data_IF_939239404831
#
_entry.id   IF_939239404831
#
_cell.length_a   1.000
_cell.length_b   1.000
_cell.length_c   1.000
_cell.angle_alpha   90.00
_cell.angle_beta   90.00
_cell.angle_gamma   90.00
#
_symmetry.space_group_name_H-M   'P 1'
#
loop_
_entity.id
_entity.type
_entity.pdbx_description
1 polymer ?
#
# COMPACT_ATOMS: atom_id res chain seq x y z
N UNK A 1 -6.81 -14.58 -0.45
CA UNK A 1 -6.98 -13.05 -1.06
C UNK A 1 -6.02 -12.34 -1.02
N UNK A 2 -5.37 -11.22 -2.13
CA UNK A 2 -4.49 -10.63 -1.81
C UNK A 2 -4.78 -9.57 -1.63
N UNK A 3 -3.81 -8.43 -0.97
CA UNK A 3 -4.29 -7.28 -0.04
C UNK A 3 -2.78 -6.50 -0.67
N UNK A 4 -3.71 -5.57 -1.43
CA UNK A 4 -2.82 -3.86 -2.04
C UNK A 4 -2.28 -3.32 -0.63
N UNK A 5 -1.18 -3.08 -0.73
CA UNK A 5 -0.29 -2.60 0.53
C UNK A 5 -0.39 -0.98 0.28
N UNK A 6 -0.91 -0.52 0.57
CA UNK A 6 -0.58 1.30 0.47
C UNK A 6 0.37 1.88 1.33
N UNK A 7 0.79 2.86 0.41
CA UNK A 7 2.37 3.48 0.67
C UNK A 7 2.78 3.64 2.25
N UNK A 8 1.99 3.67 3.09
CA UNK A 8 2.12 4.21 4.21
C UNK A 8 2.57 2.50 5.14
N UNK A 9 1.68 1.95 4.32
CA UNK A 9 1.55 0.13 5.36
C UNK A 9 3.14 -0.51 4.30
N UNK A 10 3.17 0.00 3.30
CA UNK A 10 4.83 -0.85 3.02
C UNK A 10 5.80 0.01 3.44
N UNK A 11 5.99 1.19 3.63
CA UNK A 11 7.08 1.64 4.43
C UNK A 11 7.08 1.72 5.46
N UNK A 12 5.85 1.48 6.55
CA UNK A 12 5.98 1.03 7.94
C UNK A 12 6.95 -0.51 8.01
N UNK A 13 6.57 -1.39 6.85
CA UNK A 13 6.48 -2.41 7.56
C UNK A 13 8.47 -2.54 6.81
N UNK A 14 8.49 -1.86 6.29
CA UNK A 14 10.34 -2.09 5.45
C UNK A 14 11.24 -0.75 6.04
N UNK A 15 10.51 0.01 7.00
CA UNK A 15 11.65 1.39 7.69
C UNK A 15 11.15 0.72 9.26
N UNK A 16 12.59 0.48 9.95
CA UNK A 16 12.69 -0.27 10.92
C UNK A 16 12.61 0.46 11.99
N UNK A 17 12.67 2.38 11.74
CA UNK A 17 12.39 3.06 12.99
C UNK A 17 11.10 3.73 12.64
N UNK A 18 10.20 3.18 11.72
CA UNK A 18 8.86 3.69 11.39
C UNK A 18 8.05 3.51 12.84
N UNK A 19 7.16 4.72 13.25
CA UNK A 19 6.53 4.42 14.26
C UNK A 19 5.47 3.17 14.53
N UNK A 20 5.06 3.01 13.30
CA UNK A 20 4.25 2.20 13.05
C UNK A 20 4.66 0.55 12.48
N UNK A 21 6.03 0.52 12.92
CA UNK A 21 7.06 -0.70 12.40
C UNK A 21 6.53 -1.88 12.62
N UNK A 22 6.19 -1.85 14.03
CA UNK A 22 5.86 -3.11 15.11
C UNK A 22 4.92 -3.57 14.33
N UNK A 23 3.60 -2.93 14.37
CA UNK A 23 1.81 -2.72 14.43
C UNK A 23 1.95 -3.11 12.59
N UNK A 24 3.23 -2.86 11.63
CA UNK A 24 2.88 -3.27 10.35
C UNK A 24 3.04 -4.56 10.20
N UNK A 25 4.39 -5.22 11.10
CA UNK A 25 5.04 -6.31 11.01
C UNK A 25 3.70 -7.18 11.66
N UNK A 26 3.50 -7.19 12.84
CA UNK A 26 2.64 -8.03 13.29
C UNK A 26 1.14 -8.04 12.49
N UNK A 27 0.38 -7.36 12.15
CA UNK A 27 -0.30 -7.54 11.54
C UNK A 27 0.15 -8.13 10.04
N UNK A 28 1.32 -8.00 9.55
CA UNK A 28 1.86 -8.51 8.32
C UNK A 28 1.89 -10.21 8.73
N UNK A 29 2.08 -10.76 9.91
CA UNK A 29 2.29 -12.39 9.77
C UNK A 29 0.79 -12.98 10.09
N UNK A 30 -0.10 -12.34 10.50
CA UNK A 30 -1.48 -12.47 10.45
C UNK A 30 -2.36 -12.84 9.36
N UNK A 31 -2.19 -11.86 7.80
CA UNK A 31 -2.67 -12.35 6.51
C UNK A 31 -2.45 -13.37 5.90
N UNK A 32 -2.95 -13.73 5.13
CA UNK A 32 -2.36 -15.02 4.45
C UNK A 32 -1.61 -15.42 3.61
N UNK A 33 -0.64 -14.24 3.76
CA UNK A 33 0.77 -13.75 3.18
C UNK A 33 0.66 -13.62 1.38
N UNK A 34 -0.54 -12.92 1.07
CA UNK A 34 -0.21 -12.86 -0.68
C UNK A 34 -1.19 -11.07 -0.22
N UNK A 35 0.08 -10.79 -0.79
CA UNK A 35 0.07 -9.29 -0.63
C UNK A 35 0.39 -8.68 -2.01
N UNK A 36 0.08 -7.32 -2.45
CA UNK A 36 0.45 -6.96 -4.19
C UNK A 36 0.90 -5.54 -3.69
N UNK A 37 1.85 -5.08 -4.66
CA UNK A 37 2.27 -3.24 -4.67
C UNK A 37 2.04 -3.12 -5.85
N UNK A 38 2.03 -1.99 -6.65
CA UNK A 38 1.90 -1.24 -8.05
C UNK A 38 2.40 0.33 -7.73
N UNK A 39 2.82 0.31 -9.27
CA UNK A 39 3.78 1.30 -9.35
C UNK A 39 3.73 2.79 -8.57
N UNK A 40 2.02 3.11 -8.21
CA UNK A 40 2.48 3.84 -7.45
C UNK A 40 2.82 3.53 -5.80
N UNK A 41 2.23 2.92 -5.53
CA UNK A 41 2.54 2.58 -4.04
C UNK A 41 4.10 1.96 -4.12
N UNK A 42 5.17 1.61 -5.29
CA UNK A 42 6.33 1.61 -5.37
C UNK A 42 7.01 2.77 -5.26
N UNK A 43 6.47 3.48 -5.99
CA UNK A 43 7.28 4.58 -6.77
C UNK A 43 6.51 5.70 -4.79
N UNK A 44 5.81 5.89 -4.27
CA UNK A 44 5.61 6.48 -3.16
C UNK A 44 6.49 5.90 -2.04
N UNK A 45 7.07 4.05 -2.09
CA UNK A 45 8.09 3.90 -1.09
C UNK A 45 9.47 4.19 -1.43
N UNK A 46 9.87 4.54 -2.98
CA UNK A 46 11.10 4.99 -3.16
C UNK A 46 11.15 6.27 -2.71
N UNK A 47 10.46 7.31 -3.17
CA UNK A 47 10.78 8.73 -3.13
C UNK A 47 10.87 8.78 -1.44
N UNK A 48 10.06 7.88 -0.43
CA UNK A 48 10.51 8.09 1.03
C UNK A 48 11.89 7.49 1.70
N UNK A 49 12.17 6.68 0.72
CA UNK A 49 13.11 6.08 1.36
C UNK A 49 14.63 7.36 0.69
N UNK A 50 14.92 7.51 -0.25
CA UNK A 50 15.33 8.71 -1.30
C UNK A 50 15.23 9.75 0.03
N UNK A 51 14.67 10.51 -0.04
CA UNK A 51 14.16 11.52 0.89
C UNK A 51 14.74 11.52 2.97
N UNK A 52 14.47 10.04 2.84
CA UNK A 52 15.36 9.96 4.39
C UNK A 52 16.55 9.50 3.77
N UNK A 53 17.46 9.57 2.68
CA UNK A 53 18.83 9.69 2.85
C UNK A 53 19.47 8.22 2.06
N UNK A 54 18.61 7.49 2.35
CA UNK A 54 19.53 6.25 1.48
C UNK A 54 20.01 6.23 0.13
N UNK A 55 20.71 5.67 -0.11
CA UNK A 55 21.39 5.71 -1.32
C UNK A 55 20.62 4.76 -2.47
N UNK A 56 20.80 5.13 -3.92
CA UNK A 56 19.96 4.86 -4.66
C UNK A 56 20.26 3.09 -4.76
N UNK A 57 21.26 2.39 -4.50
CA UNK A 57 21.68 1.01 -4.56
C UNK A 57 20.83 0.43 -3.08
N UNK A 58 20.71 1.39 -1.79
CA UNK A 58 20.18 0.81 -0.73
C UNK A 58 18.45 0.38 -1.22
N UNK A 59 17.88 1.67 -2.27
CA UNK A 59 16.48 1.42 -2.52
C UNK A 59 16.22 0.58 -3.56
N UNK A 60 17.52 0.08 -4.42
CA UNK A 60 16.85 -1.11 -5.63
C UNK A 60 17.26 -2.31 -4.70
N UNK A 61 17.92 -2.14 -3.92
CA UNK A 61 18.51 -3.98 -2.93
C UNK A 61 16.44 -4.59 -2.00
N UNK A 62 16.14 -3.07 -1.51
CA UNK A 62 14.66 -2.68 -1.03
C UNK A 62 13.77 -3.20 -2.16
N UNK A 63 13.57 -2.85 -3.15
CA UNK A 63 12.89 -3.02 -4.04
C UNK A 63 13.10 -4.47 -4.29
N UNK A 64 14.30 -4.77 -5.02
CA UNK A 64 14.26 -6.37 -5.14
C UNK A 64 14.12 -7.45 -4.32
N UNK A 65 14.22 -7.14 -2.61
CA UNK A 65 13.09 -7.67 -1.89
C UNK A 65 12.00 -7.69 -1.76
N UNK A 66 11.43 -6.92 -2.00
CA UNK A 66 9.85 -6.80 -2.24
C UNK A 66 9.26 -7.67 -3.36
N UNK A 67 10.27 -7.09 -4.44
CA UNK A 67 9.23 -8.39 -5.45
C UNK A 67 9.85 -9.54 -5.22
N UNK A 68 10.86 -9.53 -4.28
CA UNK A 68 11.09 -11.92 -4.39
C UNK A 68 10.52 -12.41 -3.11
N UNK A 69 9.91 -11.44 -2.67
CA UNK A 69 8.64 -12.30 -1.25
C UNK A 69 8.15 -13.02 -2.12
N UNK A 70 8.11 -14.42 -1.64
CA UNK A 70 7.12 -15.13 -2.23
C UNK A 70 5.48 -15.25 -2.21
N UNK A 71 5.21 -14.01 -1.48
CA UNK A 71 3.78 -13.70 -1.30
C UNK A 71 3.18 -12.66 -2.34
N UNK A 72 4.51 -11.99 -2.85
CA UNK A 72 4.40 -10.88 -3.45
C UNK A 72 3.55 -11.58 -4.83
N UNK A 73 2.66 -9.91 -5.12
CA UNK A 73 2.24 -9.91 -6.70
C UNK A 73 2.49 -8.54 -6.87
N UNK A 74 2.71 -8.12 -7.80
CA UNK A 74 3.06 -6.85 -9.29
C UNK A 74 1.57 -6.86 -9.85
N UNK A 75 0.75 -5.83 -9.55
CA UNK A 75 -0.54 -5.21 -10.03
C UNK A 75 -0.08 -3.98 -10.65
N UNK A 76 -0.42 -4.33 -12.12
CA UNK A 76 0.33 -2.38 -12.71
C UNK A 76 -1.32 -1.56 -12.55
N UNK A 77 -0.61 -0.32 -12.89
CA UNK A 77 -1.57 0.51 -12.81
C UNK A 77 -2.16 0.81 -14.27
N UNK A 78 -2.87 -0.26 -14.89
CA UNK A 78 -3.98 -0.74 -15.57
C UNK A 78 -5.08 0.19 -16.14
N UNK A 79 -6.03 0.89 -15.24
CA UNK A 79 -7.28 1.54 -15.28
C UNK A 79 -6.95 2.86 -15.49
N UNK A 80 -7.58 3.10 -16.40
CA UNK A 80 -7.93 4.92 -16.86
C UNK A 80 -8.74 5.57 -15.50
N UNK A 81 -8.46 6.79 -15.32
CA UNK A 81 -9.41 7.40 -14.75
C UNK A 81 -11.39 7.56 -14.51
N UNK A 82 -11.15 7.58 -16.19
CA UNK A 82 -12.62 7.32 -16.31
C UNK A 82 -13.28 5.90 -15.34
N UNK A 83 -13.08 5.11 -15.23
CA UNK A 83 -13.52 4.09 -14.75
C UNK A 83 -13.21 4.02 -12.68
N UNK A 84 -12.80 5.46 -12.59
CA UNK A 84 -12.27 5.49 -11.04
C UNK A 84 -13.63 6.08 -10.22
N UNK A 85 -14.46 5.74 -9.80
CA UNK A 85 -15.43 6.70 -9.10
C UNK A 85 -15.06 7.66 -8.19
N UNK A 86 -15.27 9.04 -8.62
CA UNK A 86 -14.86 9.65 -7.32
C UNK A 86 -16.16 9.55 -6.95
N UNK A 87 -16.97 9.32 -6.10
CA UNK A 87 -17.75 9.28 -5.14
C UNK A 87 -17.32 9.37 -3.89
N UNK A 88 -17.52 11.09 -3.22
CA UNK A 88 -16.62 10.92 -1.77
C UNK A 88 -15.61 11.51 -2.22
N UNK A 89 -14.66 11.88 -2.84
CA UNK A 89 -13.50 12.24 -3.60
C UNK A 89 -14.10 14.25 -3.31
N UNK A 90 -13.37 14.34 -2.41
CA UNK A 90 -13.53 16.08 -2.04
C UNK A 90 -12.06 17.21 -2.47
N UNK A 91 -10.63 15.99 -1.87
CA UNK A 91 -9.57 16.94 -2.48
C UNK A 91 -8.37 16.22 -3.12
N UNK A 92 -7.64 16.88 -3.64
CA UNK A 92 -6.33 16.23 -4.18
C UNK A 92 -6.00 14.72 -3.86
N UNK A 93 -5.97 14.66 -2.31
CA UNK A 93 -5.10 13.64 -1.73
C UNK A 93 -5.73 12.08 -2.33
N UNK A 94 -7.20 12.43 -2.07
CA UNK A 94 -7.92 11.42 -2.24
C UNK A 94 -8.05 11.02 -3.48
N UNK A 95 -7.63 11.39 -4.22
CA UNK A 95 -7.41 11.06 -5.68
C UNK A 95 -6.57 9.73 -6.26
N UNK A 96 -5.54 9.61 -5.77
CA UNK A 96 -4.52 8.15 -4.99
C UNK A 96 -5.62 7.33 -4.21
N UNK A 97 -6.16 7.45 -3.08
CA UNK A 97 -7.16 7.01 -2.72
C UNK A 97 -8.26 6.05 -3.45
N UNK A 98 -8.71 6.99 -4.42
CA UNK A 98 -9.76 6.35 -5.16
C UNK A 98 -9.22 5.50 -6.30
N UNK A 99 -8.18 5.28 -6.78
CA UNK A 99 -7.58 4.62 -7.41
C UNK A 99 -7.02 3.59 -6.93
N UNK A 100 -6.47 3.64 -5.78
CA UNK A 100 -6.13 2.57 -5.04
C UNK A 100 -6.87 1.46 -4.73
N UNK A 101 -7.96 2.14 -4.67
CA UNK A 101 -9.17 1.09 -3.58
C UNK A 101 -9.89 0.44 -5.06
N UNK A 102 -10.25 1.15 -6.18
CA UNK A 102 -10.52 -0.09 -7.27
C UNK A 102 -9.69 -0.35 -8.06
N UNK A 103 -8.59 -0.27 -7.64
CA UNK A 103 -7.69 -1.48 -8.29
C UNK A 103 -7.89 -2.59 -7.80
N UNK A 104 -7.81 -2.45 -6.15
CA UNK A 104 -8.30 -3.95 -5.46
C UNK A 104 -9.61 -4.53 -5.16
N UNK A 105 -10.41 -3.62 -6.16
CA UNK A 105 -11.88 -4.44 -6.19
C UNK A 105 -12.03 -4.82 -7.44
N UNK A 106 -10.94 -4.80 -8.78
CA UNK A 106 -11.38 -4.93 -9.84
C UNK A 106 -10.02 -6.48 -10.12
N UNK A 107 -9.02 -6.33 -8.96
CA UNK A 107 -8.68 -7.77 -8.89
C UNK A 107 -8.93 -8.39 -7.87
N UNK A 108 -10.35 -8.12 -7.39
CA UNK A 108 -11.00 -9.10 -6.32
C UNK A 108 -9.72 -9.17 -4.88
N UNK A 109 -9.04 -8.47 -4.74
CA UNK A 109 -8.56 -8.26 -3.32
C UNK A 109 -8.43 -7.09 -2.66
N UNK A 110 -8.36 -6.71 -1.58
CA UNK A 110 -8.41 -5.52 -0.46
C UNK A 110 -7.15 -4.53 -0.59
N UNK A 111 -7.56 -3.56 0.25
CA UNK A 111 -6.44 -3.01 0.26
C UNK A 111 -6.02 -1.92 1.77
N UNK A 112 -5.10 -2.43 2.62
CA UNK A 112 -4.74 -2.49 3.43
C UNK A 112 -3.74 -0.67 3.63
N UNK A 113 -4.31 -0.18 4.93
CA UNK A 113 -3.96 1.50 4.95
C UNK A 113 -3.40 1.69 6.42
N UNK A 114 -3.16 2.52 6.79
CA UNK A 114 -3.18 3.61 8.58
C UNK A 114 -4.02 4.34 8.25
N UNK A 115 -4.59 4.93 7.07
CA UNK A 115 -5.92 5.84 6.72
C UNK A 115 -6.88 5.41 7.15
N UNK A 116 -7.45 6.66 8.12
CA UNK A 116 -8.71 6.00 8.44
C UNK A 116 -9.45 6.59 7.46
N UNK A 117 -9.42 7.57 7.13
CA UNK A 117 -10.40 8.23 5.96
C UNK A 117 -10.39 7.31 5.01
N UNK A 118 -9.67 6.88 4.40
CA UNK A 118 -9.51 6.12 3.00
C UNK A 118 -9.97 4.64 3.36
N UNK A 119 -9.56 4.34 4.46
CA UNK A 119 -10.69 2.86 5.33
C UNK A 119 -12.42 3.22 5.73
N UNK A 120 -12.53 4.06 5.85
CA UNK A 120 -14.10 4.89 5.83
C UNK A 120 -14.75 4.92 4.62
N UNK A 121 -14.49 5.68 3.99
CA UNK A 121 -14.69 6.01 2.27
C UNK A 121 -14.65 4.86 1.46
N UNK A 122 -13.58 4.02 1.83
CA UNK A 122 -13.35 2.52 1.20
C UNK A 122 -13.94 1.60 1.43
N UNK A 123 -14.88 1.48 2.55
CA UNK A 123 -14.96 0.41 3.57
C UNK A 123 -15.74 -0.92 3.02
N UNK A 124 -15.80 -1.01 1.33
CA UNK A 124 -16.30 -2.06 0.97
C UNK A 124 -14.96 -2.84 0.30
N UNK A 125 -13.94 -1.89 0.62
CA UNK A 125 -12.60 -3.50 0.03
C UNK A 125 -11.36 -2.65 1.13
N UNK A 126 -11.51 -1.52 1.81
CA UNK A 126 -10.02 -1.33 2.32
C UNK A 126 -10.21 -1.56 4.13
N UNK A 127 -9.16 -2.08 4.16
CA UNK A 127 -9.00 -2.84 5.51
C UNK A 127 -7.86 -1.50 6.59
N UNK A 128 -8.39 -1.18 7.51
CA UNK A 128 -7.44 -0.20 8.20
C UNK A 128 -6.66 -1.00 9.36
N UNK A 129 -5.44 -1.29 9.36
CA UNK A 129 -4.08 -1.60 9.87
C UNK A 129 -4.20 -1.60 11.44
N UNK A 130 -4.70 -2.56 12.38
CA UNK A 130 -4.32 -1.87 13.57
C UNK A 130 -3.02 -1.16 14.01
N UNK A 131 -2.95 -0.40 14.54
CA UNK A 131 -1.46 0.28 15.24
C UNK A 131 -1.63 0.11 16.23
N UNK A 132 -2.43 -0.32 17.75
CA UNK A 132 -2.05 -0.31 18.68
C UNK A 132 -2.83 -1.21 19.55
N UNK A 133 -2.60 -1.92 20.13
CA UNK A 133 -3.71 -2.76 21.27
C UNK A 133 -3.94 -1.81 22.44
#
# INVERSE_FOLDING_TARGET
MTVLLDTNVLVALLVADHVHHEAAETWFAHIDRRFATCPITEGGLVRILIRQGQPAESVSSVMSAVSSHPGHEFWPDDLPYRVIPMTGVIGHRQVTDAYLAQLARTRGGRLATFDQGLAKLHDDVADLVPTKG
#
